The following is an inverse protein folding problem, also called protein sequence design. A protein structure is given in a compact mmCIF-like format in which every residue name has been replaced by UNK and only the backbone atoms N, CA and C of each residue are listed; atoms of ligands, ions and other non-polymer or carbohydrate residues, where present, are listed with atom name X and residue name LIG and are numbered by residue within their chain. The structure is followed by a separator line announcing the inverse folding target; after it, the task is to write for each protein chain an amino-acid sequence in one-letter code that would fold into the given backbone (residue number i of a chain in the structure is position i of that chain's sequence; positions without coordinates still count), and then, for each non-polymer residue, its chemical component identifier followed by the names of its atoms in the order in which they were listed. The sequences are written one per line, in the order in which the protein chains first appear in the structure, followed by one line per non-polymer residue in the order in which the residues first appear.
data_IF_270481579948
#
_entry.id   IF_270481579948
#
_cell.length_a   1.000
_cell.length_b   1.000
_cell.length_c   1.000
_cell.angle_alpha   90.00
_cell.angle_beta   90.00
_cell.angle_gamma   90.00
#
_symmetry.space_group_name_H-M   'P 1'
#
loop_
_entity.id
_entity.type
_entity.pdbx_description
1 polymer ?
#
# COMPACT_ATOMS: atom_id res chain seq x y z
N UNK A 1 10.53 -22.25 47.47
CA UNK A 1 9.73 -23.24 45.63
C UNK A 1 11.01 -22.51 44.94
N UNK A 2 11.63 -22.91 44.24
CA UNK A 2 13.14 -23.31 44.04
C UNK A 2 13.91 -21.86 43.36
N UNK A 3 15.29 -21.86 43.11
CA UNK A 3 16.15 -21.16 43.59
C UNK A 3 16.76 -20.36 41.72
N UNK A 4 17.06 -19.24 41.68
CA UNK A 4 17.79 -18.79 40.38
C UNK A 4 19.28 -19.45 40.42
N UNK A 5 19.87 -19.27 39.30
CA UNK A 5 21.90 -19.30 38.93
C UNK A 5 21.72 -19.89 37.90
N UNK A 6 22.51 -19.03 37.47
CA UNK A 6 23.37 -18.89 36.09
C UNK A 6 23.98 -20.14 34.45
N UNK A 7 24.18 -19.31 33.88
CA UNK A 7 25.35 -19.36 33.10
C UNK A 7 24.67 -20.18 31.82
N UNK A 8 25.25 -20.30 30.55
CA UNK A 8 26.51 -19.55 29.79
C UNK A 8 27.01 -19.09 28.45
N UNK A 9 27.12 -18.58 27.51
CA UNK A 9 27.47 -18.73 26.54
C UNK A 9 27.66 -19.48 25.41
N UNK A 10 27.68 -18.72 24.27
CA UNK A 10 28.30 -19.18 23.10
C UNK A 10 28.03 -20.05 21.78
N UNK A 11 27.15 -19.47 20.82
CA UNK A 11 27.21 -19.72 19.70
C UNK A 11 27.61 -18.49 18.65
N UNK A 12 28.53 -19.05 18.13
CA UNK A 12 29.28 -18.04 16.83
C UNK A 12 29.78 -19.41 16.04
N UNK A 13 29.37 -19.08 14.38
CA UNK A 13 29.74 -19.64 13.35
C UNK A 13 30.18 -18.92 12.38
N UNK A 14 31.37 -19.10 11.99
CA UNK A 14 32.36 -18.05 10.64
C UNK A 14 33.38 -18.86 9.90
N UNK A 15 32.78 -18.94 8.75
CA UNK A 15 33.16 -19.64 7.92
C UNK A 15 32.81 -19.42 6.38
N UNK A 16 33.30 -18.51 5.99
CA UNK A 16 34.25 -18.40 4.79
C UNK A 16 33.54 -18.96 3.38
N UNK A 17 33.54 -17.67 2.58
CA UNK A 17 34.42 -17.18 1.61
C UNK A 17 34.36 -17.56 0.32
N UNK A 18 34.09 -16.49 -0.82
CA UNK A 18 34.27 -17.19 -2.10
C UNK A 18 32.64 -17.60 -3.20
N UNK A 19 32.09 -16.71 -3.20
CA UNK A 19 31.12 -17.03 -5.18
C UNK A 19 31.18 -15.44 -5.23
N UNK A 20 32.46 -15.20 -5.78
CA UNK A 20 32.91 -14.85 -7.68
C UNK A 20 31.41 -14.00 -8.50
N UNK A 21 31.65 -12.90 -8.36
CA UNK A 21 31.77 -11.53 -9.35
C UNK A 21 30.66 -12.58 -10.50
N UNK A 22 29.25 -11.95 -10.76
CA UNK A 22 28.64 -11.72 -12.22
C UNK A 22 27.39 -10.72 -11.67
N UNK A 23 28.07 -9.20 -12.02
CA UNK A 23 27.06 -8.43 -12.18
C UNK A 23 26.22 -8.32 -13.64
N UNK A 24 25.24 -8.65 -13.55
CA UNK A 24 24.05 -8.63 -14.37
C UNK A 24 23.26 -7.37 -14.51
N UNK A 25 23.67 -6.48 -15.01
CA UNK A 25 21.88 -5.18 -14.63
C UNK A 25 21.36 -5.65 -15.80
N UNK A 26 20.20 -6.72 -15.64
CA UNK A 26 19.00 -6.86 -16.45
C UNK A 26 18.03 -5.65 -15.73
N UNK A 27 18.02 -3.77 -16.40
CA UNK A 27 16.85 -3.47 -16.51
C UNK A 27 16.00 -3.81 -17.08
N UNK A 28 15.22 -4.76 -16.20
CA UNK A 28 13.44 -4.27 -16.76
C UNK A 28 13.17 -3.08 -16.74
N UNK A 29 13.47 -2.08 -17.46
CA UNK A 29 12.41 -1.09 -18.27
C UNK A 29 11.41 -2.02 -18.82
N UNK A 30 10.17 -2.14 -18.30
CA UNK A 30 9.46 -2.48 -19.41
C UNK A 30 9.22 -1.08 -19.75
N UNK A 31 9.36 -0.49 -20.14
CA UNK A 31 9.26 0.64 -21.40
C UNK A 31 7.74 0.67 -21.66
N UNK A 32 6.85 1.14 -20.71
CA UNK A 32 5.17 1.18 -20.64
C UNK A 32 4.84 1.97 -21.88
N UNK A 33 4.40 1.25 -22.90
CA UNK A 33 4.32 2.40 -24.40
C UNK A 33 3.94 3.89 -23.74
N UNK A 34 4.22 5.01 -24.40
CA UNK A 34 4.00 6.42 -24.32
C UNK A 34 2.49 6.81 -24.45
N UNK A 35 1.64 6.06 -23.12
CA UNK A 35 0.63 6.76 -23.64
C UNK A 35 0.84 8.01 -23.17
N UNK A 36 0.03 8.68 -24.06
CA UNK A 36 0.39 10.21 -24.03
C UNK A 36 -1.12 10.42 -23.61
N UNK A 37 -0.78 10.72 -22.26
CA UNK A 37 -2.06 10.52 -21.65
C UNK A 37 -2.01 12.69 -21.57
N UNK A 38 -3.30 13.29 -21.68
CA UNK A 38 -3.84 14.48 -21.67
C UNK A 38 -3.53 15.36 -20.08
N UNK A 39 -2.80 16.46 -19.87
CA UNK A 39 -3.10 16.72 -18.40
C UNK A 39 -4.71 16.88 -18.01
N UNK A 40 -5.43 17.13 -18.60
CA UNK A 40 -6.90 16.82 -18.42
C UNK A 40 -7.11 15.42 -17.24
N UNK A 41 -6.91 14.45 -18.28
CA UNK A 41 -7.19 12.65 -17.95
C UNK A 41 -6.16 12.66 -16.35
N UNK A 42 -5.02 13.11 -16.31
CA UNK A 42 -4.05 13.27 -15.10
C UNK A 42 -4.84 13.78 -13.80
N UNK A 43 -5.45 14.73 -14.22
CA UNK A 43 -5.85 15.70 -13.26
C UNK A 43 -7.20 15.04 -12.74
N UNK A 44 -7.88 14.86 -13.35
CA UNK A 44 -9.01 13.78 -13.00
C UNK A 44 -8.81 12.39 -12.10
N UNK A 45 -8.01 12.01 -12.61
CA UNK A 45 -7.60 10.50 -12.26
C UNK A 45 -7.01 10.99 -10.80
N UNK A 46 -5.60 12.04 -10.42
CA UNK A 46 -5.47 12.32 -9.55
C UNK A 46 -6.49 13.19 -8.20
N UNK A 47 -7.46 13.91 -8.81
CA UNK A 47 -8.61 14.28 -8.14
C UNK A 47 -9.62 13.06 -7.59
N UNK A 48 -9.50 12.04 -8.19
CA UNK A 48 -10.23 10.53 -8.04
C UNK A 48 -10.00 9.85 -7.01
N UNK A 49 -8.72 9.74 -7.17
CA UNK A 49 -7.93 9.22 -5.95
C UNK A 49 -8.00 10.25 -4.71
N UNK A 50 -7.66 11.10 -4.86
CA UNK A 50 -7.85 12.34 -3.46
C UNK A 50 -9.57 12.04 -3.12
N UNK A 51 -10.04 12.29 -4.17
CA UNK A 51 -11.86 11.97 -3.17
C UNK A 51 -11.89 10.71 -2.83
N UNK A 52 -11.79 9.72 -3.25
CA UNK A 52 -11.88 8.19 -2.76
C UNK A 52 -11.14 7.94 -1.38
N UNK A 53 -9.77 8.84 -1.31
CA UNK A 53 -9.33 8.49 -0.21
C UNK A 53 -10.02 9.52 0.96
N UNK A 54 -10.62 10.37 1.13
CA UNK A 54 -11.31 11.66 1.68
C UNK A 54 -12.31 10.77 1.68
N UNK A 55 -13.32 10.17 1.11
CA UNK A 55 -14.30 9.38 1.23
C UNK A 55 -14.38 7.78 1.94
N UNK A 56 -13.32 7.52 1.95
CA UNK A 56 -13.03 6.11 2.79
C UNK A 56 -12.47 6.38 4.08
N UNK A 57 -12.05 8.04 4.33
CA UNK A 57 -11.50 8.37 6.06
C UNK A 57 -12.39 9.41 6.45
N UNK A 58 -13.84 9.61 5.71
CA UNK A 58 -14.58 10.14 6.37
C UNK A 58 -15.65 9.42 6.60
N UNK A 59 -15.77 8.29 5.47
CA UNK A 59 -16.60 7.12 6.32
C UNK A 59 -16.29 6.26 7.88
N UNK A 60 -14.84 6.38 7.65
CA UNK A 60 -14.12 6.04 8.69
C UNK A 60 -14.50 6.00 9.64
N UNK A 61 -14.24 7.49 9.81
CA UNK A 61 -14.61 8.56 10.94
C UNK A 61 -16.13 8.34 11.24
N UNK A 62 -16.66 8.39 10.13
CA UNK A 62 -18.41 8.38 11.08
C UNK A 62 -18.62 6.94 11.53
N UNK A 63 -18.15 6.13 10.88
CA UNK A 63 -18.34 4.59 11.67
C UNK A 63 -17.81 5.01 13.04
N UNK A 64 -16.72 5.35 13.61
CA UNK A 64 -16.45 5.13 15.29
C UNK A 64 -17.30 5.91 15.59
N UNK A 65 -18.35 6.42 15.15
CA UNK A 65 -19.24 7.48 16.19
C UNK A 65 -20.87 7.07 15.72
N UNK A 66 -21.21 6.29 15.26
CA UNK A 66 -22.15 5.91 14.57
C UNK A 66 -22.79 4.75 15.61
N UNK A 67 -23.86 4.92 16.48
CA UNK A 67 -24.45 4.33 17.57
C UNK A 67 -25.52 3.71 16.78
N UNK A 68 -26.61 3.79 15.60
CA UNK A 68 -27.72 3.44 15.45
C UNK A 68 -27.10 2.21 14.48
N UNK A 69 -27.82 1.39 14.53
CA UNK A 69 -27.44 0.41 13.74
C UNK A 69 -27.57 0.06 12.27
N UNK A 70 -28.57 0.89 11.87
CA UNK A 70 -28.86 1.18 10.22
C UNK A 70 -27.56 1.83 10.42
N UNK A 71 -27.07 2.65 10.80
CA UNK A 71 -25.75 3.89 10.29
C UNK A 71 -24.70 2.63 10.42
N UNK A 72 -24.21 1.94 11.45
CA UNK A 72 -23.35 0.93 11.48
C UNK A 72 -23.42 -0.01 9.90
N UNK A 73 -24.33 -0.69 9.78
CA UNK A 73 -24.15 -1.21 8.63
C UNK A 73 -23.70 -0.62 7.61
N UNK A 74 -24.78 0.53 7.30
CA UNK A 74 -24.29 1.68 5.93
C UNK A 74 -22.74 2.09 5.92
N UNK A 75 -22.11 2.76 6.90
CA UNK A 75 -20.67 2.62 7.10
C UNK A 75 -19.97 1.59 6.87
N UNK A 76 -20.51 0.57 7.30
CA UNK A 76 -19.81 -0.64 7.04
C UNK A 76 -19.52 -0.78 5.45
N UNK A 77 -20.81 -1.14 4.59
CA UNK A 77 -20.70 -0.62 3.40
C UNK A 77 -19.95 0.46 3.00
N UNK A 78 -19.97 0.98 2.93
CA UNK A 78 -19.54 2.46 2.53
C UNK A 78 -17.88 2.04 2.18
N UNK A 79 -17.62 2.00 4.05
CA UNK A 79 -16.74 1.94 3.90
C UNK A 79 -15.24 0.84 3.43
N UNK A 80 -16.43 -0.23 2.58
CA UNK A 80 -16.08 -1.68 1.59
C UNK A 80 -15.86 -0.95 0.32
N UNK A 81 -16.50 -0.32 -0.24
CA UNK A 81 -17.02 0.49 -1.43
C UNK A 81 -15.59 1.65 -1.98
N UNK A 82 -15.67 2.37 -0.90
CA UNK A 82 -14.71 3.87 -0.86
C UNK A 82 -13.65 2.74 -1.05
N UNK A 83 -12.72 1.51 0.36
CA UNK A 83 -11.79 1.12 -0.29
C UNK A 83 -11.03 0.25 -1.45
N UNK A 84 -12.71 -0.19 -2.02
CA UNK A 84 -12.19 -1.07 -3.35
C UNK A 84 -12.78 0.32 -4.59
N UNK A 85 -13.03 1.33 -4.54
CA UNK A 85 -12.49 2.01 -5.64
C UNK A 85 -11.52 3.07 -5.49
N UNK A 86 -10.71 3.18 -4.19
CA UNK A 86 -9.46 3.88 -3.76
C UNK A 86 -8.50 3.23 -4.64
N UNK A 87 -8.33 1.86 -4.52
CA UNK A 87 -7.54 0.64 -4.80
C UNK A 87 -7.84 0.67 -6.58
N UNK A 88 -8.92 0.80 -6.76
CA UNK A 88 -9.11 0.65 -8.22
C UNK A 88 -8.19 1.74 -8.90
N UNK A 89 -8.87 3.24 -8.63
CA UNK A 89 -8.08 4.16 -9.11
C UNK A 89 -6.62 4.20 -9.04
N UNK A 90 -5.59 3.84 -8.21
CA UNK A 90 -4.55 3.52 -7.67
C UNK A 90 -3.66 2.41 -8.83
N UNK A 91 -4.73 1.84 -9.05
CA UNK A 91 -4.17 0.52 -9.75
C UNK A 91 -4.32 1.10 -11.04
N UNK A 92 -5.50 2.48 -12.01
CA UNK A 92 -5.26 2.98 -12.96
C UNK A 92 -3.95 4.03 -13.01
N UNK A 93 -3.73 4.58 -11.79
CA UNK A 93 -2.36 5.23 -12.05
C UNK A 93 -1.00 4.53 -12.14
N UNK A 94 -1.13 3.59 -11.81
CA UNK A 94 -0.41 2.10 -12.06
C UNK A 94 -0.06 2.13 -13.65
N UNK A 95 -1.08 1.57 -13.83
CA UNK A 95 -1.20 1.21 -15.56
C UNK A 95 -0.97 2.17 -16.55
N UNK A 96 -1.15 3.52 -15.85
CA UNK A 96 -0.28 4.98 -16.44
C UNK A 96 1.10 5.28 -16.31
N UNK A 97 1.71 4.26 -15.26
CA UNK A 97 2.72 4.40 -15.41
C UNK A 97 3.22 6.24 -14.28
N UNK A 98 2.29 6.66 -13.41
CA UNK A 98 2.10 7.63 -12.28
C UNK A 98 1.93 7.23 -11.13
N UNK A 99 3.18 7.91 -10.43
CA UNK A 99 3.40 7.27 -9.06
C UNK A 99 2.78 8.49 -7.96
N UNK A 100 1.90 7.88 -7.31
CA UNK A 100 0.88 8.35 -6.75
C UNK A 100 1.15 8.73 -5.22
N UNK A 101 2.15 10.02 -4.16
CA UNK A 101 1.94 10.29 -3.59
C UNK A 101 1.13 11.00 -3.04
N UNK A 102 0.38 10.51 -2.08
CA UNK A 102 -0.65 11.54 -1.45
C UNK A 102 -0.93 11.11 0.55
#
# INVERSE_FOLDING_TARGET
MYPETYGNQGYKPQKGSLLSRLLKPSIRQKTVPDIDMCDREYNELIESIRNAKMEWENASWNFEYADDEDLIDYYTYKIKACEIRYEYFLKKAKEKGINVNL
#
